data_IF_382367105077
#
_entry.id   IF_382367105077
#
_cell.length_a   1.000
_cell.length_b   1.000
_cell.length_c   1.000
_cell.angle_alpha   90.00
_cell.angle_beta   90.00
_cell.angle_gamma   90.00
#
_symmetry.space_group_name_H-M   'P 1'
#
loop_
_entity.id
_entity.type
_entity.pdbx_description
1 polymer ?
#
# COMPACT_ATOMS: atom_id res chain seq x y z
N UNK A 1 -13.54 -7.05 -33.52
CA UNK A 1 -13.22 -7.01 -31.60
C UNK A 1 -12.03 -6.44 -31.87
N UNK A 2 -12.67 -4.95 -31.17
CA UNK A 2 -10.85 -4.14 -31.16
C UNK A 2 -10.14 -5.13 -30.21
N UNK A 3 -8.63 -5.58 -30.18
CA UNK A 3 -7.90 -5.81 -29.42
C UNK A 3 -7.91 -5.38 -28.24
N UNK A 4 -7.92 -5.89 -27.29
CA UNK A 4 -8.01 -5.40 -25.89
C UNK A 4 -6.84 -4.83 -25.89
N UNK A 5 -6.22 -4.01 -25.45
CA UNK A 5 -4.73 -2.95 -24.99
C UNK A 5 -4.15 -3.67 -23.76
N UNK A 6 -3.15 -4.65 -24.29
CA UNK A 6 -1.62 -5.60 -23.44
C UNK A 6 -1.82 -5.08 -22.11
N UNK A 7 -2.08 -6.06 -20.77
CA UNK A 7 -1.98 -5.42 -19.40
C UNK A 7 -0.45 -6.08 -19.23
N UNK A 8 0.72 -5.36 -18.50
CA UNK A 8 1.74 -4.98 -17.95
C UNK A 8 1.95 -5.13 -16.27
N UNK A 9 1.83 -6.62 -15.91
CA UNK A 9 1.72 -6.21 -14.23
C UNK A 9 3.34 -6.57 -13.63
N UNK A 10 3.22 -4.93 -13.21
CA UNK A 10 4.88 -5.32 -12.12
C UNK A 10 4.48 -6.04 -10.91
N UNK A 11 5.08 -7.54 -10.25
CA UNK A 11 4.22 -8.24 -9.35
C UNK A 11 5.19 -9.13 -8.94
N UNK A 12 4.88 -9.59 -7.96
CA UNK A 12 5.42 -10.79 -7.04
C UNK A 12 4.25 -12.55 -8.03
N UNK A 13 4.94 -13.04 -8.68
CA UNK A 13 4.40 -14.22 -9.76
C UNK A 13 3.53 -15.00 -8.86
N UNK A 14 2.91 -15.35 -9.25
CA UNK A 14 1.87 -16.65 -8.31
C UNK A 14 1.42 -16.23 -7.06
N UNK A 15 1.43 -14.80 -6.79
CA UNK A 15 1.00 -14.36 -5.28
C UNK A 15 -0.72 -14.03 -5.32
N UNK A 16 -1.42 -14.42 -4.44
CA UNK A 16 -3.02 -13.81 -4.78
C UNK A 16 -4.06 -13.41 -5.83
N UNK A 17 -2.73 -12.12 -5.85
CA UNK A 17 -3.16 -10.38 -6.69
C UNK A 17 -3.03 -11.09 -7.64
N UNK A 18 -1.61 -11.34 -8.41
CA UNK A 18 -1.33 -11.64 -9.82
C UNK A 18 -2.26 -12.60 -10.17
N UNK A 19 -2.08 -13.92 -9.08
CA UNK A 19 -3.07 -14.83 -9.83
C UNK A 19 -4.46 -14.40 -9.97
N UNK A 20 -5.33 -13.56 -8.93
CA UNK A 20 -6.57 -13.14 -8.94
C UNK A 20 -7.15 -12.41 -10.63
N UNK A 21 -6.00 -11.85 -10.83
CA UNK A 21 -6.03 -10.24 -11.86
C UNK A 21 -6.00 -11.57 -13.28
N UNK A 22 -5.23 -12.54 -13.47
CA UNK A 22 -5.29 -13.57 -14.77
C UNK A 22 -6.36 -14.28 -14.58
N UNK A 23 -6.98 -14.79 -13.30
CA UNK A 23 -7.98 -15.30 -13.08
C UNK A 23 -9.13 -14.29 -13.87
N UNK A 24 -9.75 -13.36 -13.43
CA UNK A 24 -10.19 -12.35 -13.90
C UNK A 24 -10.49 -11.95 -15.57
N UNK A 25 -9.08 -12.08 -15.56
CA UNK A 25 -8.95 -11.97 -17.14
C UNK A 25 -9.26 -12.68 -18.23
N UNK A 26 -8.94 -13.72 -17.91
CA UNK A 26 -9.68 -15.22 -18.43
C UNK A 26 -10.89 -15.65 -18.26
N UNK A 27 -11.60 -15.18 -17.10
CA UNK A 27 -12.86 -15.38 -16.80
C UNK A 27 -13.93 -14.07 -18.10
N UNK A 28 -13.49 -13.12 -17.91
CA UNK A 28 -13.79 -11.97 -19.30
C UNK A 28 -13.24 -12.25 -20.12
N UNK A 29 -13.14 -13.08 -21.01
CA UNK A 29 -11.97 -13.18 -22.66
C UNK A 29 -11.23 -12.43 -22.57
N UNK A 30 -10.30 -12.16 -21.25
CA UNK A 30 -9.49 -11.24 -21.85
C UNK A 30 -7.90 -11.86 -22.03
N UNK A 31 -7.28 -11.92 -22.84
CA UNK A 31 -5.95 -11.74 -22.75
C UNK A 31 -5.43 -11.90 -21.46
N UNK A 32 -4.10 -12.71 -21.33
CA UNK A 32 -3.56 -12.91 -19.94
C UNK A 32 -2.36 -11.78 -19.79
N UNK A 33 -2.59 -11.82 -18.40
CA UNK A 33 -1.11 -10.29 -18.46
C UNK A 33 -0.23 -10.41 -18.34
N UNK A 34 0.72 -9.81 -19.04
CA UNK A 34 2.41 -10.04 -18.98
C UNK A 34 2.95 -9.80 -17.83
N UNK A 35 3.55 -10.53 -16.67
CA UNK A 35 4.28 -10.47 -15.26
C UNK A 35 5.38 -9.98 -15.49
N UNK A 36 6.06 -9.40 -14.89
CA UNK A 36 7.10 -9.00 -14.28
C UNK A 36 7.58 -8.66 -13.18
N UNK A 37 8.89 -10.16 -12.67
CA UNK A 37 8.68 -9.87 -11.12
C UNK A 37 9.56 -8.94 -10.58
N UNK A 38 9.29 -8.25 -9.58
CA UNK A 38 9.61 -7.29 -8.90
C UNK A 38 11.40 -7.87 -8.66
N UNK A 39 11.41 -9.09 -8.23
CA UNK A 39 12.84 -9.88 -8.13
C UNK A 39 13.38 -10.07 -9.16
N UNK A 40 13.14 -9.92 -10.26
CA UNK A 40 14.31 -10.08 -11.49
C UNK A 40 15.14 -8.50 -11.28
N UNK A 41 13.88 -7.60 -11.73
CA UNK A 41 14.48 -6.10 -11.53
C UNK A 41 15.42 -5.81 -10.27
N UNK A 42 15.08 -6.41 -9.49
CA UNK A 42 15.87 -5.80 -8.50
C UNK A 42 17.58 -6.58 -8.11
N UNK A 43 17.18 -7.31 -8.79
CA UNK A 43 18.74 -8.71 -8.98
C UNK A 43 19.36 -7.92 -10.30
N UNK A 44 18.92 -6.73 -10.98
CA UNK A 44 19.36 -5.80 -12.02
C UNK A 44 19.35 -6.27 -13.20
N UNK A 45 17.94 -7.31 -13.35
CA UNK A 45 17.94 -7.38 -14.82
C UNK A 45 17.39 -6.53 -15.55
N UNK A 46 17.31 -6.19 -16.99
CA UNK A 46 16.64 -5.01 -17.74
C UNK A 46 15.16 -5.48 -18.18
N UNK A 47 14.67 -4.37 -17.74
CA UNK A 47 13.39 -4.45 -18.17
C UNK A 47 13.01 -4.58 -19.55
N UNK A 48 13.80 -4.09 -20.67
CA UNK A 48 13.38 -5.09 -21.89
C UNK A 48 13.67 -6.20 -21.85
N UNK A 49 14.42 -7.02 -21.66
CA UNK A 49 14.64 -8.56 -21.48
C UNK A 49 13.44 -9.11 -21.11
N UNK A 50 12.98 -8.63 -19.51
CA UNK A 50 11.69 -9.05 -18.87
C UNK A 50 10.53 -8.85 -19.68
N UNK A 51 10.46 -8.41 -20.40
CA UNK A 51 9.13 -7.73 -21.30
C UNK A 51 9.51 -8.86 -22.77
N UNK A 52 10.15 -8.98 -23.23
CA UNK A 52 10.45 -9.89 -24.05
C UNK A 52 10.48 -11.64 -23.92
N UNK A 53 10.80 -11.72 -22.45
CA UNK A 53 10.64 -12.99 -21.75
C UNK A 53 9.18 -13.09 -21.62
N UNK A 54 8.74 -12.35 -21.02
CA UNK A 54 6.75 -12.26 -20.97
C UNK A 54 5.87 -12.37 -21.66
N UNK A 55 6.24 -11.95 -22.97
CA UNK A 55 5.66 -11.80 -24.56
C UNK A 55 6.31 -13.31 -24.70
N UNK A 56 7.02 -14.02 -24.77
CA UNK A 56 7.63 -15.45 -25.24
C UNK A 56 6.60 -16.44 -24.54
N UNK A 57 6.56 -16.37 -22.92
CA UNK A 57 5.63 -17.16 -22.02
C UNK A 57 4.25 -17.37 -22.61
N UNK A 58 3.51 -16.17 -22.95
CA UNK A 58 1.99 -15.83 -23.48
C UNK A 58 2.12 -16.52 -24.46
N UNK A 59 2.83 -16.11 -25.90
CA UNK A 59 2.63 -17.17 -26.97
C UNK A 59 2.48 -18.56 -26.84
N UNK A 60 3.34 -18.96 -25.50
CA UNK A 60 3.93 -20.36 -25.47
C UNK A 60 2.36 -20.99 -24.71
N UNK A 61 1.54 -20.32 -24.47
CA UNK A 61 0.38 -20.76 -23.39
C UNK A 61 -0.59 -20.87 -24.44
N UNK A 62 -0.41 -19.94 -25.42
CA UNK A 62 -1.91 -19.27 -26.73
C UNK A 62 -1.57 -20.57 -27.43
N UNK A 63 -0.14 -21.10 -27.52
CA UNK A 63 0.01 -22.35 -28.83
C UNK A 63 -0.22 -23.71 -28.50
N UNK A 64 -0.71 -23.71 -27.09
CA UNK A 64 -0.82 -25.73 -26.66
C UNK A 64 -2.27 -25.69 -27.49
N UNK A 65 -2.32 -26.11 -28.57
CA UNK A 65 -3.67 -26.78 -29.29
C UNK A 65 -2.78 -27.84 -29.71
N UNK A 66 -3.22 -29.35 -28.93
CA UNK A 66 -2.94 -30.68 -29.34
C UNK A 66 -3.09 -30.94 -30.89
N UNK A 67 -1.72 -31.00 -31.56
CA UNK A 67 -1.88 -31.49 -33.05
C UNK A 67 -1.71 -30.85 -34.02
N UNK A 68 -0.27 -30.75 -34.36
CA UNK A 68 0.51 -30.74 -35.43
C UNK A 68 1.40 -30.09 -35.39
N UNK A 69 2.86 -31.14 -35.63
CA UNK A 69 3.89 -30.76 -35.72
C UNK A 69 4.66 -29.51 -36.89
N UNK A 70 4.87 -28.45 -36.44
CA UNK A 70 5.49 -27.58 -37.60
C UNK A 70 7.18 -27.69 -37.34
N UNK A 71 7.76 -27.98 -38.86
CA UNK A 71 8.97 -27.81 -38.66
C UNK A 71 9.33 -26.60 -38.93
N UNK A 72 10.13 -25.98 -38.14
CA UNK A 72 10.82 -25.09 -37.73
C UNK A 72 12.47 -24.64 -38.72
N UNK A 73 12.19 -23.62 -39.85
CA UNK A 73 13.28 -23.66 -40.14
C UNK A 73 14.37 -21.84 -39.30
N UNK A 74 15.58 -22.36 -39.62
CA UNK A 74 16.24 -21.09 -38.71
C UNK A 74 16.62 -19.89 -39.62
N UNK A 75 16.22 -19.12 -39.23
CA UNK A 75 15.91 -17.82 -39.98
C UNK A 75 16.45 -17.05 -38.79
N UNK A 76 17.87 -16.33 -39.18
CA UNK A 76 18.53 -15.35 -38.64
C UNK A 76 18.16 -14.06 -39.18
N UNK A 77 17.49 -13.19 -38.27
CA UNK A 77 17.85 -12.02 -38.93
C UNK A 77 17.59 -10.83 -37.65
N UNK A 78 18.68 -10.17 -37.34
CA UNK A 78 18.54 -8.92 -36.45
C UNK A 78 18.15 -7.97 -37.13
N UNK A 79 16.92 -7.77 -36.72
CA UNK A 79 15.97 -6.06 -36.97
C UNK A 79 15.09 -6.39 -35.83
N UNK A 80 15.60 -4.97 -34.73
CA UNK A 80 14.86 -5.22 -33.55
C UNK A 80 13.11 -4.81 -33.56
N UNK A 81 12.71 -6.06 -33.82
CA UNK A 81 10.79 -5.75 -33.96
C UNK A 81 10.46 -5.94 -32.22
N UNK A 82 10.11 -4.91 -31.98
CA UNK A 82 9.23 -5.27 -30.15
C UNK A 82 7.61 -6.34 -30.95
N UNK A 83 7.59 -6.79 -30.34
CA UNK A 83 6.37 -7.73 -30.22
C UNK A 83 5.19 -6.63 -29.65
N UNK A 84 5.44 -5.40 -29.26
CA UNK A 84 4.65 -4.64 -28.07
C UNK A 84 4.35 -3.17 -29.29
N UNK A 85 5.40 -3.15 -31.05
CA UNK A 85 5.00 -2.05 -31.20
C UNK A 85 3.66 -2.41 -32.28
N UNK A 86 3.74 -3.58 -32.33
CA UNK A 86 2.38 -3.93 -33.35
C UNK A 86 0.93 -4.60 -32.39
N UNK A 87 0.84 -3.95 -31.71
CA UNK A 87 0.02 -3.49 -30.23
C UNK A 87 -1.15 -2.39 -30.98
N UNK A 88 -2.61 -2.70 -31.21
CA UNK A 88 -3.46 -2.12 -31.49
C UNK A 88 -3.82 -0.97 -31.02
N UNK A 89 -3.29 -0.93 -29.92
CA UNK A 89 -3.61 0.53 -28.46
C UNK A 89 -2.08 -0.15 -27.52
N UNK A 90 -1.94 1.65 -27.10
CA UNK A 90 -0.81 1.41 -26.01
C UNK A 90 -0.88 0.48 -24.65
N UNK A 91 -0.09 -0.02 -24.39
CA UNK A 91 -0.16 -1.42 -23.10
C UNK A 91 -0.77 -0.19 -21.77
N UNK A 92 -1.04 -0.92 -21.06
CA UNK A 92 -1.50 -0.60 -19.77
C UNK A 92 -0.72 -1.13 -18.74
N UNK A 93 -0.30 0.02 -17.78
CA UNK A 93 0.69 -0.47 -16.85
C UNK A 93 -0.20 -0.48 -15.85
N UNK A 94 0.50 -1.79 -14.79
CA UNK A 94 0.14 -1.74 -13.67
C UNK A 94 0.99 -2.35 -11.91
N UNK A 95 1.17 -1.66 -11.27
CA UNK A 95 2.21 -1.92 -10.02
C UNK A 95 1.17 -2.37 -8.94
N UNK A 96 1.60 -4.20 -8.13
CA UNK A 96 0.55 -4.84 -7.13
C UNK A 96 2.19 -4.41 -6.17
N UNK A 97 1.94 -4.96 -4.88
CA UNK A 97 2.20 -4.56 -4.15
C UNK A 97 3.89 -5.16 -3.61
N UNK A 98 4.60 -4.46 -2.95
CA UNK A 98 5.78 -5.58 -2.92
C UNK A 98 6.11 -6.50 -2.16
N UNK A 99 4.99 -6.60 -0.72
CA UNK A 99 5.10 -7.26 0.32
C UNK A 99 4.84 -8.63 -0.05
N UNK A 100 5.08 -9.10 1.60
CA UNK A 100 4.65 -10.94 1.52
C UNK A 100 5.81 -11.65 1.27
N UNK A 101 7.14 -11.10 1.17
CA UNK A 101 8.31 -11.65 0.63
C UNK A 101 9.89 -10.86 1.04
N UNK A 102 10.52 -11.84 2.57
CA UNK A 102 11.54 -11.48 2.85
C UNK A 102 12.61 -10.97 1.90
N UNK A 103 12.86 -11.82 0.65
CA UNK A 103 13.57 -11.41 -0.17
C UNK A 103 13.92 -10.22 -0.67
N UNK A 104 11.97 -9.94 -0.89
CA UNK A 104 12.00 -8.32 -1.70
C UNK A 104 12.27 -7.42 -0.56
N UNK A 105 11.69 -7.64 0.48
CA UNK A 105 12.04 -6.40 2.02
C UNK A 105 13.46 -6.50 1.83
N UNK A 106 14.33 -7.27 1.63
CA UNK A 106 15.72 -6.83 2.29
C UNK A 106 16.28 -6.77 0.72
N UNK A 107 15.95 -6.87 -0.37
CA UNK A 107 16.80 -5.84 -1.40
C UNK A 107 16.32 -4.46 -1.48
N UNK A 108 14.78 -4.53 -1.24
CA UNK A 108 14.16 -3.21 -1.22
C UNK A 108 14.84 -2.29 -0.28
N UNK A 109 15.18 -2.72 1.35
CA UNK A 109 16.33 -2.08 2.28
C UNK A 109 17.53 -1.99 1.98
N UNK A 110 18.16 -2.84 0.99
CA UNK A 110 19.51 -2.62 0.26
C UNK A 110 19.48 -1.34 -0.85
N UNK A 111 18.44 -1.08 -1.34
CA UNK A 111 18.12 -0.62 -2.64
C UNK A 111 18.22 0.94 -2.09
N UNK A 112 17.33 1.04 -0.45
CA UNK A 112 17.32 1.95 -0.07
C UNK A 112 18.55 2.54 0.94
N UNK A 113 19.44 2.25 0.80
CA UNK A 113 21.14 2.24 1.15
C UNK A 113 21.66 3.49 0.92
N UNK A 114 22.10 4.02 1.75
CA UNK A 114 22.69 5.44 1.15
C UNK A 114 24.12 5.37 0.42
N UNK A 115 24.68 4.18 0.61
CA UNK A 115 25.55 3.75 -0.23
C UNK A 115 25.22 2.92 -1.79
N UNK A 116 23.52 3.17 -1.78
CA UNK A 116 23.66 1.88 -3.19
C UNK A 116 23.63 2.95 -4.13
N UNK A 117 24.38 1.75 -5.00
CA UNK A 117 24.36 2.86 -6.42
C UNK A 117 23.07 3.19 -7.29
N UNK A 118 23.17 3.79 -8.38
CA UNK A 118 21.84 4.71 -9.12
C UNK A 118 20.83 4.95 -8.00
N UNK A 119 21.15 5.88 -7.35
CA UNK A 119 20.06 6.49 -6.56
C UNK A 119 19.02 7.24 -7.17
N UNK A 120 17.71 6.88 -7.29
CA UNK A 120 17.04 8.11 -7.83
C UNK A 120 15.75 7.98 -6.95
N UNK A 121 16.35 9.48 -5.99
CA UNK A 121 15.14 9.56 -4.84
C UNK A 121 14.10 10.80 -5.78
N UNK A 122 14.27 11.28 -6.28
CA UNK A 122 12.79 11.60 -7.24
C UNK A 122 11.37 11.19 -6.72
N UNK A 123 11.09 10.24 -6.59
CA UNK A 123 9.67 10.04 -5.98
C UNK A 123 9.77 9.60 -4.81
N UNK A 124 10.54 9.87 -3.94
CA UNK A 124 10.44 9.94 -2.35
C UNK A 124 9.47 11.33 -1.93
N UNK A 125 8.58 10.76 -1.10
CA UNK A 125 7.51 12.05 -0.77
C UNK A 125 8.07 13.35 -0.23
N UNK A 126 9.13 13.32 0.91
CA UNK A 126 9.72 13.99 2.07
C UNK A 126 11.44 14.59 1.55
N UNK A 127 11.72 14.15 0.52
CA UNK A 127 13.11 13.39 -0.08
C UNK A 127 13.90 12.83 0.78
N UNK A 128 15.03 13.36 1.34
CA UNK A 128 15.61 12.48 2.06
C UNK A 128 15.14 12.72 3.18
N UNK A 129 14.57 11.59 4.13
CA UNK A 129 14.60 11.50 5.59
C UNK A 129 15.51 10.03 5.79
N UNK A 130 16.19 10.00 5.88
CA UNK A 130 17.63 8.97 6.36
C UNK A 130 16.71 8.62 7.45
N UNK A 131 16.84 7.01 7.72
CA UNK A 131 17.02 6.19 9.09
C UNK A 131 18.62 7.09 9.76
N UNK A 132 17.71 7.20 11.10
CA UNK A 132 19.43 8.00 11.71
C UNK A 132 20.35 6.59 11.54
N UNK A 133 19.98 5.77 11.51
CA UNK A 133 21.26 4.59 11.87
C UNK A 133 21.05 3.50 10.57
N UNK A 134 21.12 3.92 8.98
CA UNK A 134 20.91 3.50 7.96
C UNK A 134 21.37 2.33 7.59
N UNK A 135 21.29 0.90 7.35
CA UNK A 135 22.44 -0.30 6.78
C UNK A 135 22.87 0.35 5.68
N UNK A 136 24.46 -0.04 5.64
CA UNK A 136 25.13 -0.05 4.03
C UNK A 136 23.91 -1.57 2.97
N UNK A 137 24.47 -0.67 1.97
CA UNK A 137 23.74 -1.87 0.76
C UNK A 137 24.05 -3.19 1.18
N UNK A 138 25.24 -3.72 1.31
CA UNK A 138 26.18 -5.14 1.67
C UNK A 138 25.37 -5.43 3.10
N UNK A 139 25.48 -4.69 4.05
CA UNK A 139 24.31 -5.11 5.39
C UNK A 139 23.22 -5.59 5.73
N UNK A 140 22.71 -4.69 4.51
CA UNK A 140 21.16 -4.69 3.87
C UNK A 140 20.90 -6.15 3.68
N UNK A 141 21.47 -6.58 2.56
CA UNK A 141 21.36 -7.29 1.57
C UNK A 141 22.07 -8.56 2.48
N UNK A 142 23.08 -8.53 3.72
CA UNK A 142 23.14 -9.95 4.41
C UNK A 142 21.88 -9.91 5.74
N UNK A 143 20.90 -9.08 6.12
CA UNK A 143 19.59 -9.12 6.57
C UNK A 143 19.10 -10.92 6.83
N UNK A 144 18.87 -11.22 7.56
CA UNK A 144 18.48 -12.72 8.27
C UNK A 144 16.82 -12.38 7.98
N UNK A 145 16.08 -13.39 7.59
CA UNK A 145 14.79 -13.53 7.82
C UNK A 145 14.61 -14.05 9.58
N UNK A 146 13.87 -13.12 10.00
CA UNK A 146 13.40 -13.10 11.63
C UNK A 146 11.77 -12.64 11.79
N UNK A 147 10.91 -14.21 11.96
CA UNK A 147 9.55 -13.97 12.10
C UNK A 147 9.20 -12.74 12.99
N UNK A 148 8.50 -11.96 11.88
CA UNK A 148 7.77 -10.71 12.46
C UNK A 148 8.39 -9.23 12.91
N UNK A 149 9.98 -9.76 12.64
CA UNK A 149 10.63 -8.13 12.84
C UNK A 149 11.01 -7.06 11.75
N UNK A 150 10.54 -5.68 12.55
CA UNK A 150 10.71 -5.06 11.82
C UNK A 150 12.18 -4.24 11.19
N UNK A 151 12.22 -4.51 10.49
CA UNK A 151 13.61 -4.28 9.22
C UNK A 151 13.71 -2.69 8.88
N UNK A 152 13.99 -2.03 9.37
CA UNK A 152 14.21 -0.48 8.79
C UNK A 152 13.67 -0.06 7.78
N UNK A 153 12.32 0.11 8.22
CA UNK A 153 10.93 0.61 7.46
C UNK A 153 11.18 1.95 6.54
N UNK A 154 11.94 3.06 7.55
CA UNK A 154 12.31 4.19 6.36
C UNK A 154 13.22 3.82 4.94
N UNK A 155 14.18 2.62 5.21
CA UNK A 155 14.96 2.57 4.26
C UNK A 155 14.46 1.73 3.38
N UNK A 156 13.43 0.73 3.83
CA UNK A 156 12.96 -0.21 3.15
C UNK A 156 11.77 1.34 1.92
N UNK A 157 11.49 1.99 2.85
CA UNK A 157 10.12 2.85 1.73
C UNK A 157 11.13 3.51 0.84
N UNK A 158 11.88 4.13 1.18
CA UNK A 158 13.16 4.50 0.61
C UNK A 158 13.72 3.70 -0.96
N UNK A 159 14.06 2.52 -0.79
CA UNK A 159 14.43 1.09 -1.64
C UNK A 159 13.26 0.94 -2.87
N UNK A 160 11.61 1.34 -2.09
CA UNK A 160 10.73 1.37 -2.97
C UNK A 160 10.51 2.32 -3.70
N UNK A 161 10.32 3.99 -3.04
CA UNK A 161 10.72 4.63 -4.26
C UNK A 161 11.47 4.52 -5.26
N UNK A 162 13.04 4.36 -5.05
CA UNK A 162 13.83 4.12 -6.09
C UNK A 162 13.27 3.17 -7.20
N UNK A 163 12.68 2.27 -6.47
CA UNK A 163 12.44 0.90 -7.84
C UNK A 163 11.18 1.55 -8.29
N UNK A 164 10.50 2.39 -7.91
CA UNK A 164 9.45 2.86 -8.57
C UNK A 164 9.84 4.44 -9.75
N UNK A 165 10.32 4.74 -9.26
CA UNK A 165 11.30 5.65 -10.11
C UNK A 165 12.18 5.12 -10.94
N UNK A 166 12.75 4.12 -11.31
CA UNK A 166 13.56 3.38 -12.14
C UNK A 166 12.17 2.98 -13.06
N UNK A 167 11.53 2.00 -12.78
CA UNK A 167 10.66 1.25 -13.61
C UNK A 167 9.51 2.67 -14.48
N UNK A 168 9.37 3.95 -13.82
CA UNK A 168 8.45 4.50 -14.38
C UNK A 168 9.70 5.29 -15.45
N UNK A 169 10.96 5.24 -15.12
CA UNK A 169 11.86 5.72 -16.29
C UNK A 169 12.38 4.43 -17.46
N UNK A 170 12.21 3.47 -16.70
CA UNK A 170 12.41 2.35 -17.78
C UNK A 170 11.27 2.24 -19.30
N UNK A 171 9.82 2.07 -18.70
CA UNK A 171 9.04 2.06 -18.99
C UNK A 171 8.58 3.37 -19.89
N UNK A 172 8.70 4.73 -20.20
CA UNK A 172 9.14 5.43 -20.01
C UNK A 172 9.63 5.64 -21.95
N UNK A 173 10.73 5.11 -21.63
CA UNK A 173 11.51 5.27 -22.47
C UNK A 173 11.07 3.81 -23.84
N UNK A 174 10.95 2.50 -23.17
CA UNK A 174 10.66 1.23 -23.85
C UNK A 174 9.33 1.22 -24.24
N UNK A 175 8.05 1.65 -23.51
CA UNK A 175 6.63 1.52 -23.86
C UNK A 175 5.97 3.09 -23.98
N UNK A 176 6.48 3.89 -25.19
CA UNK A 176 6.00 5.51 -25.26
C UNK A 176 4.65 5.53 -25.59
N UNK A 177 3.97 6.12 -25.13
CA UNK A 177 2.35 6.30 -24.56
C UNK A 177 1.41 4.90 -23.90
N UNK A 178 1.97 4.13 -22.84
CA UNK A 178 1.62 3.67 -22.25
C UNK A 178 1.07 4.37 -20.96
N UNK A 179 0.06 4.11 -20.11
CA UNK A 179 -0.88 4.16 -19.59
C UNK A 179 -1.06 3.45 -18.26
N UNK A 180 -0.34 4.16 -17.01
CA UNK A 180 -0.65 3.59 -15.85
C UNK A 180 -1.78 3.36 -14.64
N UNK A 181 -2.55 2.30 -14.37
CA UNK A 181 -3.54 2.00 -13.29
C UNK A 181 -3.58 3.13 -12.53
N UNK A 182 -2.24 2.95 -11.74
CA UNK A 182 -2.02 4.22 -10.78
C UNK A 182 -0.48 4.53 -11.23
N UNK A 183 -0.27 5.98 -11.38
CA UNK A 183 1.11 6.26 -11.53
C UNK A 183 2.18 6.19 -10.30
N UNK A 184 3.14 5.50 -10.44
CA UNK A 184 4.36 5.18 -9.57
C UNK A 184 4.40 6.58 -8.70
N UNK A 185 4.00 7.59 -8.88
CA UNK A 185 4.47 8.81 -7.93
C UNK A 185 3.38 9.11 -6.77
N UNK A 186 2.48 8.91 -7.64
CA UNK A 186 1.22 8.68 -6.48
C UNK A 186 1.22 7.89 -5.74
N UNK A 187 1.53 6.45 -5.83
CA UNK A 187 1.58 5.51 -5.22
C UNK A 187 2.71 5.35 -3.97
N UNK A 188 3.46 5.96 -4.23
CA UNK A 188 4.46 6.79 -3.28
C UNK A 188 4.13 7.70 -2.62
N UNK A 189 3.12 8.50 -3.34
CA UNK A 189 2.83 9.74 -1.90
C UNK A 189 1.51 8.65 -1.10
N UNK A 190 0.67 7.67 -1.64
CA UNK A 190 -0.43 7.00 -0.97
C UNK A 190 0.49 5.94 0.11
N UNK A 191 1.65 5.82 -0.48
CA UNK A 191 2.41 4.67 0.60
C UNK A 191 2.87 5.24 1.73
N UNK A 192 3.10 6.71 1.85
CA UNK A 192 3.71 7.68 2.96
C UNK A 192 2.19 8.10 3.69
N UNK A 193 1.62 7.42 4.66
CA UNK A 193 0.52 8.07 5.60
C UNK A 193 0.64 10.11 5.56
N UNK A 194 1.77 10.05 6.28
CA UNK A 194 1.73 11.64 6.29
C UNK A 194 1.57 12.86 4.74
N UNK A 195 1.90 12.07 3.56
CA UNK A 195 1.56 12.91 2.28
C UNK A 195 0.55 12.59 1.87
N UNK A 196 -0.13 11.28 2.54
CA UNK A 196 -1.73 11.25 2.04
C UNK A 196 -2.63 11.84 2.56
N UNK A 197 -2.45 12.12 4.23
CA UNK A 197 -3.14 13.19 4.74
C UNK A 197 -3.39 14.09 4.71
N UNK A 198 -1.99 14.61 3.86
CA UNK A 198 -1.99 16.21 3.58
C UNK A 198 -2.40 16.31 1.96
N UNK A 199 -2.29 15.41 1.31
CA UNK A 199 -2.86 15.64 0.25
C UNK A 199 -4.27 15.86 0.46
N UNK A 200 -5.01 14.92 0.95
CA UNK A 200 -6.41 14.90 1.56
C UNK A 200 -6.65 16.09 1.83
N UNK A 201 -6.46 16.53 3.04
CA UNK A 201 -6.48 17.77 3.75
C UNK A 201 -6.30 18.76 2.04
N UNK A 202 -5.57 18.77 1.83
CA UNK A 202 -5.98 19.82 0.43
C UNK A 202 -6.91 19.89 -0.04
N UNK A 203 -7.36 18.46 -0.33
CA UNK A 203 -8.47 18.34 -1.53
C UNK A 203 -9.35 18.39 -0.68
N UNK A 204 -9.71 18.77 0.47
CA UNK A 204 -11.00 19.23 1.46
C UNK A 204 -11.31 17.71 2.10
N UNK A 205 -10.91 16.63 1.60
CA UNK A 205 -11.21 15.78 2.02
C UNK A 205 -10.96 15.24 3.77
N UNK A 206 -12.10 15.18 4.80
CA UNK A 206 -11.80 14.96 5.70
C UNK A 206 -11.03 13.80 6.57
N UNK A 207 -10.30 14.35 6.87
CA UNK A 207 -9.08 12.99 7.79
C UNK A 207 -9.48 13.63 8.88
N UNK A 208 -8.68 12.58 10.12
CA UNK A 208 -8.20 12.93 11.48
C UNK A 208 -7.48 14.22 11.64
N UNK A 209 -7.50 14.49 12.58
CA UNK A 209 -6.92 15.85 12.74
C UNK A 209 -5.03 15.79 13.40
N UNK A 210 -4.51 15.69 11.99
CA UNK A 210 -2.94 15.53 12.33
C UNK A 210 -2.62 16.37 13.94
N UNK A 211 -1.86 15.72 14.75
CA UNK A 211 -1.10 16.64 16.26
C UNK A 211 0.13 16.49 15.97
N UNK A 212 0.28 18.27 16.04
CA UNK A 212 0.73 19.60 15.30
C UNK A 212 1.19 20.65 17.09
N UNK A 213 1.93 21.29 16.53
CA UNK A 213 1.33 22.89 17.09
C UNK A 213 1.51 23.97 16.53
N UNK A 214 1.20 24.88 17.30
CA UNK A 214 0.67 26.20 16.50
C UNK A 214 1.47 26.33 15.43
N UNK A 215 2.63 26.38 15.62
CA UNK A 215 3.25 26.86 14.58
C UNK A 215 3.51 25.50 12.94
N UNK A 216 2.73 24.81 13.68
CA UNK A 216 2.73 23.49 12.13
C UNK A 216 3.86 22.34 12.48
N UNK A 217 4.18 22.41 13.73
CA UNK A 217 5.62 21.04 13.83
C UNK A 217 4.68 19.73 14.60
N UNK A 218 5.16 18.67 13.76
CA UNK A 218 5.15 17.47 14.27
C UNK A 218 5.91 16.94 15.36
N UNK A 219 5.36 16.57 16.38
CA UNK A 219 6.13 15.72 17.35
C UNK A 219 7.42 14.55 16.85
N UNK A 220 8.40 14.46 17.37
CA UNK A 220 9.87 13.68 16.65
C UNK A 220 10.09 12.85 17.70
N UNK A 221 9.16 12.80 18.71
CA UNK A 221 9.86 11.67 19.72
C UNK A 221 8.36 11.51 20.83
N UNK A 222 8.94 10.75 21.45
CA UNK A 222 8.04 10.63 22.88
C UNK A 222 7.88 11.68 24.25
N UNK A 223 9.09 12.77 24.09
CA UNK A 223 8.76 13.82 25.15
C UNK A 223 7.93 14.89 24.18
N UNK A 224 8.03 15.45 22.92
CA UNK A 224 7.44 16.24 22.15
C UNK A 224 5.94 15.89 21.96
N UNK A 225 5.61 14.54 21.30
CA UNK A 225 4.57 13.78 21.24
C UNK A 225 3.92 14.33 22.58
N UNK A 226 4.00 14.00 23.89
CA UNK A 226 3.07 14.49 25.33
C UNK A 226 2.84 15.79 25.28
N UNK A 227 3.91 16.80 24.89
CA UNK A 227 3.65 18.29 25.19
C UNK A 227 3.16 18.49 23.95
N UNK A 228 2.60 18.17 23.09
CA UNK A 228 2.10 18.47 21.95
C UNK A 228 0.46 17.93 21.89
N UNK A 229 0.04 16.68 22.86
CA UNK A 229 -1.02 16.56 23.34
C UNK A 229 -1.80 17.28 24.12
N UNK A 230 -0.87 17.82 25.11
CA UNK A 230 -1.17 18.61 26.76
C UNK A 230 -1.52 19.83 25.25
N UNK A 231 -0.98 20.88 24.82
CA UNK A 231 -0.67 21.63 24.12
C UNK A 231 -2.48 21.38 23.16
N UNK A 232 -3.04 20.77 22.52
CA UNK A 232 -3.59 20.48 21.70
C UNK A 232 -4.49 20.35 22.37
N UNK A 233 -4.52 19.74 24.21
CA UNK A 233 -5.59 18.85 24.50
C UNK A 233 -6.33 17.50 23.89
N UNK A 234 -5.47 17.38 22.95
CA UNK A 234 -5.55 15.95 22.29
C UNK A 234 -5.10 14.28 23.54
N UNK A 235 -5.75 14.29 24.26
CA UNK A 235 -5.73 13.11 25.15
C UNK A 235 -5.79 11.25 24.58
N UNK A 236 -6.06 11.75 23.59
CA UNK A 236 -6.30 9.64 22.51
C UNK A 236 -5.72 10.14 21.21
N UNK A 237 -4.41 9.70 20.62
CA UNK A 237 -3.93 9.78 19.47
C UNK A 237 -4.10 8.29 19.10
N UNK A 238 -3.50 8.08 17.29
CA UNK A 238 -3.21 6.88 16.53
C UNK A 238 -1.89 7.82 16.38
N UNK A 239 -0.61 6.61 16.85
CA UNK A 239 0.52 6.92 16.10
C UNK A 239 0.75 5.75 15.52
N UNK A 240 1.26 6.54 13.83
CA UNK A 240 1.43 5.33 12.69
C UNK A 240 2.78 5.24 12.38
N UNK A 241 3.56 4.28 12.32
CA UNK A 241 4.66 4.26 11.05
C UNK A 241 4.25 4.73 9.64
N UNK A 242 5.17 6.00 8.97
CA UNK A 242 4.30 6.61 7.79
C UNK A 242 4.36 5.20 6.72
N UNK A 243 5.09 4.43 6.37
CA UNK A 243 5.18 3.65 5.29
C UNK A 243 4.61 2.18 5.65
N UNK A 244 3.94 2.03 7.14
CA UNK A 244 3.72 0.88 7.69
C UNK A 244 2.46 0.47 6.76
N UNK A 245 2.50 -1.03 6.75
CA UNK A 245 1.10 -1.76 5.90
C UNK A 245 0.78 -2.59 7.26
N UNK A 246 -0.55 -3.50 6.72
CA UNK A 246 -0.82 -4.73 7.86
C UNK A 246 -0.75 -4.51 9.27
N UNK A 247 -1.26 -2.57 9.56
CA UNK A 247 -1.31 -2.58 10.76
C UNK A 247 0.27 -2.43 12.08
N UNK A 248 1.02 -2.96 11.01
CA UNK A 248 2.29 -2.51 11.53
C UNK A 248 3.05 -1.55 11.89
N UNK A 249 3.67 -1.29 12.96
CA UNK A 249 3.94 0.05 13.82
C UNK A 249 2.64 0.97 13.73
N UNK A 250 1.69 0.52 14.54
CA UNK A 250 -0.12 1.67 14.79
C UNK A 250 -0.03 1.15 16.41
N UNK A 251 -0.15 2.44 17.04
CA UNK A 251 -0.45 2.32 18.24
C UNK A 251 -1.31 3.42 18.28
N UNK A 252 -2.16 2.57 18.96
CA UNK A 252 -3.82 3.41 19.84
C UNK A 252 -3.21 3.95 21.44
N UNK A 253 -2.90 5.21 21.58
CA UNK A 253 -2.16 5.78 22.92
C UNK A 253 -3.46 6.72 23.35
N UNK A 254 -3.12 6.06 24.77
CA UNK A 254 -3.81 7.18 25.17
C UNK A 254 -3.47 7.78 26.65
N UNK A 255 -3.87 8.65 26.86
CA UNK A 255 -2.62 9.94 28.11
C UNK A 255 -3.76 10.15 29.29
N UNK A 256 -3.73 9.65 30.43
CA UNK A 256 -4.93 10.67 31.51
C UNK A 256 -4.45 12.43 32.21
N UNK A 257 -4.69 13.23 31.50
CA UNK A 257 -4.70 13.97 32.05
C UNK A 257 -4.49 14.91 33.46
N UNK A 258 -4.69 13.88 34.12
CA UNK A 258 -5.33 14.73 35.55
C UNK A 258 -4.12 13.85 36.21
N UNK A 259 -3.56 12.20 35.83
CA UNK A 259 -2.84 11.75 36.40
C UNK A 259 -1.30 11.23 36.30
N UNK A 260 -1.76 11.79 34.73
CA UNK A 260 0.02 11.03 33.78
C UNK A 260 -0.01 10.16 34.18
N UNK A 261 -1.52 8.86 33.59
CA UNK A 261 -1.47 7.49 33.88
C UNK A 261 -1.58 7.43 31.91
N UNK A 262 -1.15 6.71 31.79
CA UNK A 262 -0.72 6.01 29.98
C UNK A 262 -1.28 4.80 29.84
N UNK A 263 -1.87 4.45 28.45
CA UNK A 263 -2.75 3.10 27.99
C UNK A 263 -1.96 2.81 26.60
N UNK A 264 -0.67 2.45 25.87
CA UNK A 264 -0.49 1.98 24.70
C UNK A 264 -1.47 0.74 24.62
N UNK A 265 -2.41 0.75 23.23
CA UNK A 265 -2.65 -0.66 22.36
C UNK A 265 -2.08 -0.63 21.41
N UNK A 266 -1.34 -1.94 21.00
CA UNK A 266 -0.51 -1.58 19.82
C UNK A 266 0.30 -3.25 19.49
N UNK A 267 0.36 -3.61 18.17
CA UNK A 267 1.01 -5.17 17.33
C UNK A 267 2.27 -4.86 17.60
N UNK A 268 2.62 -4.04 18.77
CA UNK A 268 4.37 -3.60 18.40
C UNK A 268 5.11 -4.80 19.77
N UNK A 269 5.74 -5.72 19.26
CA UNK A 269 6.61 -6.21 20.28
C UNK A 269 7.72 -5.78 20.35
N UNK A 270 8.84 -5.87 21.98
CA UNK A 270 9.84 -5.52 22.52
C UNK A 270 10.65 -6.52 22.68
N UNK A 271 11.76 -6.58 22.28
CA UNK A 271 12.84 -7.83 22.74
C UNK A 271 13.90 -7.27 22.94
N UNK A 272 13.86 -7.00 24.69
CA UNK A 272 15.54 -5.98 24.84
C UNK A 272 16.55 -6.97 25.36
N UNK A 273 17.84 -6.38 24.88
CA UNK A 273 18.83 -7.20 25.08
C UNK A 273 19.91 -6.58 26.21
N UNK A 274 20.76 -7.17 26.58
CA UNK A 274 21.87 -6.54 27.47
C UNK A 274 22.91 -5.91 26.15
N UNK A 275 23.19 -6.75 25.31
CA UNK A 275 24.60 -6.44 24.82
C UNK A 275 24.21 -5.92 23.16
N UNK A 276 23.11 -5.90 23.35
CA UNK A 276 22.61 -5.31 21.25
C UNK A 276 21.27 -4.49 21.10
N UNK A 277 21.01 -3.72 20.86
CA UNK A 277 19.53 -2.44 20.39
C UNK A 277 18.84 -3.69 20.78
N UNK A 278 17.33 -2.97 21.46
CA UNK A 278 16.14 -3.38 21.09
C UNK A 278 15.51 -3.94 19.59
N UNK A 279 14.75 -4.76 19.73
CA UNK A 279 14.20 -5.56 18.55
C UNK A 279 12.80 -5.05 18.61
N UNK A 280 12.54 -4.73 17.33
CA UNK A 280 11.02 -4.21 17.60
C UNK A 280 10.23 -5.23 15.96
N UNK A 281 8.92 -5.70 16.70
CA UNK A 281 8.48 -7.09 15.91
C UNK A 281 7.13 -6.29 15.29
N UNK A 282 6.17 -6.84 14.73
CA UNK A 282 4.86 -7.15 14.44
C UNK A 282 4.80 -8.07 15.18
N UNK A 283 3.63 -8.18 16.30
CA UNK A 283 3.67 -9.42 16.94
C UNK A 283 2.34 -10.37 16.75
N UNK A 284 2.05 -10.03 15.64
CA UNK A 284 0.42 -10.71 14.95
C UNK A 284 -0.71 -10.39 16.28
N UNK A 285 -0.47 -10.01 17.41
CA UNK A 285 -1.30 -9.88 18.48
C UNK A 285 -0.89 -8.27 19.17
N UNK A 286 -2.60 -7.98 19.68
CA UNK A 286 -2.32 -6.81 20.59
C UNK A 286 -1.29 -6.68 21.82
N UNK A 287 -0.69 -5.96 22.13
CA UNK A 287 -0.12 -5.91 23.03
C UNK A 287 -0.62 -4.81 23.95
N UNK A 288 -0.44 -4.36 25.14
CA UNK A 288 -1.01 -3.41 26.12
C UNK A 288 0.43 -3.05 27.03
N UNK A 289 0.82 -1.97 27.11
CA UNK A 289 1.93 -1.12 27.53
C UNK A 289 1.10 0.12 28.84
N UNK A 290 1.57 0.03 29.94
CA UNK A 290 1.37 1.33 30.48
C UNK A 290 2.41 1.54 31.24
N UNK A 291 3.83 1.64 30.76
CA UNK A 291 5.08 1.65 31.43
C UNK A 291 5.41 2.77 30.89
N UNK A 292 5.53 3.81 31.18
CA UNK A 292 6.65 4.74 30.06
C UNK A 292 8.06 4.77 30.25
N UNK A 293 8.60 4.02 29.86
CA UNK A 293 9.63 3.87 29.83
C UNK A 293 9.80 2.92 28.58
N UNK A 294 9.17 2.20 28.73
CA UNK A 294 8.63 0.95 27.58
C UNK A 294 8.35 1.54 26.23
N UNK A 295 7.35 2.57 26.76
CA UNK A 295 6.19 3.73 25.91
C UNK A 295 7.48 4.45 24.83
N UNK A 296 8.07 4.94 25.98
CA UNK A 296 9.21 5.93 25.19
C UNK A 296 10.15 5.59 24.22
N UNK A 297 10.87 4.08 24.47
CA UNK A 297 11.07 3.55 23.39
C UNK A 297 10.57 3.03 22.43
N UNK A 298 9.52 2.74 22.25
CA UNK A 298 8.83 2.11 20.94
C UNK A 298 8.14 3.38 20.25
N UNK A 299 7.80 4.09 20.97
CA UNK A 299 7.36 5.29 20.26
C UNK A 299 8.60 6.38 19.94
N UNK A 300 9.75 6.58 20.21
CA UNK A 300 11.01 7.24 19.79
C UNK A 300 11.57 6.33 18.76
N UNK A 301 11.68 5.06 18.89
CA UNK A 301 11.74 3.91 17.47
C UNK A 301 10.85 4.38 16.69
N UNK A 302 9.52 4.34 16.77
CA UNK A 302 8.51 5.04 15.38
C UNK A 302 9.26 5.95 14.78
N UNK A 303 9.17 7.36 15.34
CA UNK A 303 9.70 8.50 15.20
C UNK A 303 10.88 8.96 14.63
N UNK A 304 11.81 7.23 15.02
CA UNK A 304 12.65 7.46 14.15
C UNK A 304 12.89 7.04 12.57
N UNK A 305 11.32 6.15 12.42
CA UNK A 305 11.35 5.94 10.94
C UNK A 305 10.40 6.23 10.88
N UNK A 306 9.84 7.75 11.21
CA UNK A 306 9.25 8.71 10.24
C UNK A 306 7.56 8.25 10.66
N UNK A 307 7.29 8.04 11.70
CA UNK A 307 5.95 7.94 12.15
C UNK A 307 5.28 9.15 12.56
N UNK A 308 3.93 9.39 12.06
CA UNK A 308 3.32 10.46 12.99
C UNK A 308 1.68 10.58 13.90
N UNK A 309 1.75 11.49 14.29
CA UNK A 309 0.64 11.00 15.04
C UNK A 309 -0.83 11.90 14.51
N UNK A 310 -1.98 11.33 14.84
CA UNK A 310 -3.48 12.16 14.46
C UNK A 310 -4.63 11.66 15.77
N UNK A 311 -5.11 12.11 15.39
CA UNK A 311 -6.39 12.33 16.94
C UNK A 311 -7.31 11.18 16.31
N UNK A 312 -7.55 10.18 17.32
CA UNK A 312 -8.35 9.38 17.58
C UNK A 312 -9.53 9.39 17.68
N UNK A 313 -10.03 9.16 16.29
CA UNK A 313 -11.93 9.46 16.13
C UNK A 313 -12.56 8.26 17.10
N UNK A 314 -13.51 8.53 17.79
CA UNK A 314 -14.45 7.59 18.56
C UNK A 314 -15.35 7.23 17.40
N UNK A 315 -14.86 5.60 17.02
CA UNK A 315 -16.14 4.99 16.42
C UNK A 315 -17.38 4.65 17.30
N UNK A 316 -18.43 4.66 16.27
CA UNK A 316 -19.55 4.04 16.78
C UNK A 316 -19.16 2.59 16.94
N UNK A 317 -20.04 2.00 18.13
CA UNK A 317 -19.82 0.42 18.70
C UNK A 317 -21.51 0.36 18.98
N UNK A 318 -21.30 -1.13 18.84
CA UNK A 318 -22.69 -1.65 19.29
C UNK A 318 -22.03 -3.25 20.37
N UNK A 319 -22.88 -3.46 21.31
CA UNK A 319 -22.25 -4.60 21.76
C UNK A 319 -20.88 -4.30 22.26
N UNK A 320 -19.90 -3.52 22.64
CA UNK A 320 -18.64 -3.08 22.64
C UNK A 320 -17.46 -3.35 21.81
N UNK A 321 -17.77 -3.27 20.32
CA UNK A 321 -17.16 -3.63 18.77
C UNK A 321 -17.15 -1.82 18.47
N UNK A 322 -16.11 -2.08 17.44
CA UNK A 322 -15.85 -1.14 17.05
C UNK A 322 -16.08 -1.12 15.65
N UNK A 323 -15.94 -0.73 14.56
CA UNK A 323 -15.61 -0.80 13.31
C UNK A 323 -15.15 0.58 11.96
N UNK A 324 -14.42 0.05 11.26
CA UNK A 324 -14.21 1.07 10.17
C UNK A 324 -14.93 0.09 8.66
N UNK A 325 -14.55 1.10 7.72
CA UNK A 325 -14.42 0.29 6.99
C UNK A 325 -13.83 0.68 5.61
N UNK A 326 -13.64 -0.58 4.99
CA UNK A 326 -13.29 -1.05 3.95
C UNK A 326 -13.69 -0.29 2.79
N UNK A 327 -13.71 0.17 1.52
CA UNK A 327 -14.38 1.01 0.57
C UNK A 327 -13.41 0.51 -0.32
N UNK A 328 -13.65 -0.13 -1.37
CA UNK A 328 -13.09 -0.04 -2.94
C UNK A 328 -13.42 0.81 -3.76
N UNK A 329 -12.53 1.86 -4.33
CA UNK A 329 -13.00 3.15 -5.42
C UNK A 329 -12.05 2.18 -6.74
N UNK A 330 -13.03 1.87 -8.07
CA UNK A 330 -12.25 2.01 -8.93
C UNK A 330 -13.18 2.98 -10.10
N UNK A 331 -11.95 3.68 -11.02
CA UNK A 331 -12.26 4.69 -11.89
C UNK A 331 -13.01 5.80 -11.16
N UNK A 332 -12.92 6.43 -9.91
CA UNK A 332 -13.82 7.11 -9.79
C UNK A 332 -14.92 6.63 -8.84
N UNK A 333 -15.82 5.22 -8.92
CA UNK A 333 -17.05 4.34 -8.31
C UNK A 333 -16.77 3.78 -7.10
N UNK A 334 -16.91 4.20 -6.36
CA UNK A 334 -17.00 3.52 -5.06
C UNK A 334 -18.09 1.97 -5.33
N UNK A 335 -17.60 0.59 -5.14
CA UNK A 335 -18.01 -0.40 -5.28
C UNK A 335 -17.76 -1.49 -4.55
N UNK A 336 -16.95 -2.42 -4.60
CA UNK A 336 -17.19 -3.29 -2.85
C UNK A 336 -16.75 -2.59 -1.57
N UNK A 337 -17.24 -3.13 -0.79
CA UNK A 337 -16.90 -2.55 0.43
C UNK A 337 -17.04 -3.90 1.96
N UNK A 338 -16.68 -3.66 2.92
CA UNK A 338 -16.94 -4.32 3.72
C UNK A 338 -16.38 -3.54 5.19
N UNK A 339 -17.19 -3.52 6.37
CA UNK A 339 -17.20 -3.17 7.94
C UNK A 339 -15.97 -4.21 8.37
N UNK A 340 -15.04 -3.65 9.08
CA UNK A 340 -14.06 -4.89 9.89
C UNK A 340 -14.20 -4.28 11.86
N UNK A 341 -14.83 -5.06 11.79
CA UNK A 341 -15.57 -5.11 13.35
C UNK A 341 -14.03 -5.90 14.04
N UNK A 342 -14.04 -4.83 15.18
CA UNK A 342 -12.95 -5.52 16.62
C UNK A 342 -13.88 -5.38 17.76
N UNK A 343 -13.34 -6.14 18.70
CA UNK A 343 -13.44 -5.18 20.04
C UNK A 343 -12.11 -4.69 21.02
N UNK A 344 -11.10 -4.36 19.69
CA UNK A 344 -9.64 -3.01 20.36
C UNK A 344 -10.17 -1.78 19.20
N UNK A 345 -9.38 -0.93 19.66
CA UNK A 345 -9.04 0.31 18.98
C UNK A 345 -8.61 -0.10 17.53
N UNK A 346 -7.86 -1.02 16.86
CA UNK A 346 -7.43 -1.41 15.67
C UNK A 346 -8.17 -2.18 15.14
N UNK A 347 -8.75 -1.69 13.77
CA UNK A 347 -9.55 -2.94 13.23
C UNK A 347 -8.57 -3.26 12.39
N UNK A 348 -8.30 -4.51 12.04
CA UNK A 348 -7.43 -4.52 11.07
C UNK A 348 -8.33 -6.33 10.84
N UNK A 349 -8.08 -7.03 9.18
CA UNK A 349 -8.17 -8.00 9.01
C UNK A 349 -7.26 -9.00 9.42
N UNK A 350 -5.80 -8.83 9.26
CA UNK A 350 -4.80 -9.21 9.82
C UNK A 350 -4.51 -9.79 11.52
N UNK A 351 -5.40 -8.50 12.27
CA UNK A 351 -5.70 -9.07 13.47
C UNK A 351 -7.36 -9.72 14.14
N UNK A 352 -7.19 -10.94 12.80
CA UNK A 352 -8.99 -11.11 13.43
C UNK A 352 -9.96 -10.51 13.46
N UNK A 353 -10.25 -9.30 13.02
CA UNK A 353 -11.27 -8.21 13.06
C UNK A 353 -11.92 -9.40 12.37
N UNK A 354 -13.86 -9.32 12.66
CA UNK A 354 -14.50 -10.10 11.37
C UNK A 354 -14.91 -9.05 10.40
N UNK A 355 -15.71 -9.72 9.50
CA UNK A 355 -15.58 -9.04 8.33
C UNK A 355 -17.32 -9.23 8.59
N UNK A 356 -18.04 -8.09 7.81
CA UNK A 356 -19.86 -7.86 7.85
C UNK A 356 -19.80 -6.85 6.44
N UNK A 357 -21.21 -7.33 6.13
CA UNK A 357 -21.31 -5.81 5.25
C UNK A 357 -21.22 -5.15 6.43
N UNK A 358 -21.85 -3.31 5.23
CA UNK A 358 -21.64 -2.10 5.97
C UNK A 358 -22.80 -2.36 7.23
N UNK A 359 -24.11 -2.68 5.99
CA UNK A 359 -25.37 -3.04 6.69
C UNK A 359 -25.64 -3.54 7.92
N UNK A 360 -24.95 -4.71 7.96
CA UNK A 360 -24.90 -5.23 9.15
C UNK A 360 -24.00 -4.93 9.99
N UNK A 361 -23.25 -4.13 10.43
CA UNK A 361 -22.20 -3.68 11.36
C UNK A 361 -23.69 -2.14 11.63
N UNK A 362 -24.75 -1.91 11.05
CA UNK A 362 -25.18 -0.89 11.90
C UNK A 362 -25.42 0.27 10.85
N UNK A 363 -25.07 0.85 9.86
CA UNK A 363 -25.06 1.52 8.77
C UNK A 363 -25.90 1.47 8.23
N UNK A 364 -26.88 3.01 8.44
CA UNK A 364 -28.14 3.24 7.33
C UNK A 364 -27.53 3.59 6.07
N UNK A 365 -28.55 3.14 5.05
CA UNK A 365 -28.11 3.73 3.65
C UNK A 365 -27.75 5.20 3.57
N UNK A 366 -28.05 6.17 4.18
CA UNK A 366 -27.31 7.43 4.35
C UNK A 366 -26.11 7.48 4.65
N UNK A 367 -25.88 7.24 5.42
CA UNK A 367 -24.32 6.75 6.09
C UNK A 367 -23.21 5.92 5.08
N UNK A 368 -23.53 4.86 4.55
CA UNK A 368 -23.59 3.91 3.31
C UNK A 368 -22.95 5.37 2.06
N UNK A 369 -23.93 5.69 2.09
CA UNK A 369 -24.04 6.77 0.63
C UNK A 369 -23.01 7.82 1.00
N UNK A 370 -22.79 7.99 2.34
CA UNK A 370 -21.48 9.15 2.87
C UNK A 370 -20.22 8.30 2.59
N UNK A 371 -19.39 7.27 3.06
CA UNK A 371 -19.41 6.63 3.01
C UNK A 371 -18.41 6.67 1.64
N UNK A 372 -19.00 6.18 0.67
CA UNK A 372 -18.92 6.09 -0.91
C UNK A 372 -18.73 7.32 -1.38
N UNK A 373 -19.40 8.58 -0.96
CA UNK A 373 -18.58 9.86 -1.65
C UNK A 373 -17.41 10.21 -0.46
N UNK A 374 -16.58 9.87 0.37
CA UNK A 374 -15.87 9.85 0.75
C UNK A 374 -14.58 9.43 0.28
N UNK A 375 -14.94 8.04 0.36
CA UNK A 375 -13.96 7.17 -0.55
C UNK A 375 -13.93 7.51 -2.04
N UNK A 376 -14.97 8.30 -2.87
CA UNK A 376 -14.51 8.66 -4.07
C UNK A 376 -14.13 10.22 -4.01
N UNK A 377 -13.98 11.29 -3.21
CA UNK A 377 -13.44 12.19 -3.05
C UNK A 377 -11.88 11.88 -2.69
N UNK A 378 -11.56 10.64 -1.30
CA UNK A 378 -10.05 10.21 -1.43
C UNK A 378 -9.71 10.07 -2.60
N UNK A 379 -9.80 9.16 -3.31
CA UNK A 379 -9.29 8.80 -4.45
C UNK A 379 -8.87 10.36 -5.77
N UNK A 380 -9.84 10.65 -5.49
CA UNK A 380 -9.91 11.82 -6.28
C UNK A 380 -8.49 13.13 -6.23
N UNK A 381 -8.27 12.99 -5.41
CA UNK A 381 -7.17 13.72 -4.54
C UNK A 381 -6.19 12.97 -5.28
N UNK A 382 -6.23 12.03 -5.84
CA UNK A 382 -4.84 11.39 -6.96
C UNK A 382 -5.34 11.12 -8.00
N UNK A 383 -5.14 12.15 -9.12
CA UNK A 383 -6.19 12.29 -10.23
C UNK A 383 -5.31 11.19 -11.35
N UNK A 384 -3.88 10.97 -11.09
CA UNK A 384 -3.45 9.78 -11.94
C UNK A 384 -3.84 8.39 -11.55
N UNK A 385 -4.33 8.30 -10.60
CA UNK A 385 -5.07 6.55 -10.07
C UNK A 385 -5.97 6.35 -10.34
N UNK A 386 -6.22 5.01 -10.75
CA UNK A 386 -7.85 4.36 -11.33
C UNK A 386 -8.52 3.28 -10.20
N UNK A 387 -7.28 3.38 -8.78
CA UNK A 387 -7.70 2.08 -8.20
C UNK A 387 -7.30 2.65 -6.73
N UNK A 388 -7.63 2.59 -5.68
CA UNK A 388 -7.70 2.04 -4.18
C UNK A 388 -8.73 2.16 -3.23
N UNK A 389 -8.02 1.17 -2.29
CA UNK A 389 -8.61 0.77 -1.34
C UNK A 389 -8.88 1.44 -0.42
N UNK A 390 -9.96 2.57 0.55
CA UNK A 390 -10.14 3.23 1.13
C UNK A 390 -10.68 2.67 2.31
N UNK A 391 -9.82 3.25 3.46
CA UNK A 391 -10.13 3.00 5.10
C UNK A 391 -11.04 4.18 5.15
N UNK A 392 -12.56 4.54 5.73
CA UNK A 392 -13.12 5.33 6.32
C UNK A 392 -13.56 4.83 7.67
N UNK A 393 -13.13 6.05 8.08
CA UNK A 393 -14.09 5.62 9.87
C UNK A 393 -15.21 6.76 9.61
N UNK A 394 -16.06 5.87 9.98
CA UNK A 394 -17.46 6.94 10.60
C UNK A 394 -17.72 7.23 12.13
N UNK A 395 -17.32 8.22 12.23
CA UNK A 395 -17.51 8.87 13.68
C UNK A 395 -19.16 9.06 14.78
N UNK A 396 -18.68 8.71 15.59
CA UNK A 396 -20.08 9.22 16.67
C UNK A 396 -21.16 9.48 16.32
N UNK A 397 -21.01 10.92 15.45
CA UNK A 397 -22.09 12.07 14.80
C UNK A 397 -22.21 12.02 13.39
N UNK A 398 -22.22 10.79 13.08
CA UNK A 398 -21.84 10.24 11.86
C UNK A 398 -21.32 10.99 10.47
N UNK A 399 -20.29 11.57 10.76
CA UNK A 399 -19.11 12.21 10.30
C UNK A 399 -17.81 11.43 9.75
N UNK A 400 -17.43 11.15 8.25
CA UNK A 400 -16.55 10.36 7.67
C UNK A 400 -15.60 11.12 7.79
N UNK A 401 -14.33 10.31 7.83
CA UNK A 401 -12.83 10.43 7.85
C UNK A 401 -11.96 9.43 7.30
N UNK A 402 -11.30 9.86 6.14
CA UNK A 402 -10.33 8.95 5.57
C UNK A 402 -8.62 8.83 6.55
N UNK A 403 -9.07 7.38 7.14
CA UNK A 403 -8.24 7.25 7.50
C UNK A 403 -6.64 6.66 6.90
N UNK A 404 -7.14 5.75 5.57
CA UNK A 404 -5.85 5.60 4.78
C UNK A 404 -6.30 5.23 3.46
N UNK A 405 -5.35 5.32 2.84
CA UNK A 405 -5.48 5.16 1.04
C UNK A 405 -4.45 4.23 0.91
N UNK A 406 -5.11 2.86 0.34
CA UNK A 406 -4.37 1.69 -0.17
C UNK A 406 -3.94 1.80 -1.99
N UNK A 407 -3.20 1.93 -2.35
CA UNK A 407 -2.74 2.06 -3.85
C UNK A 407 -3.07 0.93 -4.53
N UNK A 408 -2.88 -0.50 -3.90
CA UNK A 408 -3.16 -1.40 -5.18
C UNK A 408 -4.61 -1.91 -4.54
N UNK A 409 -5.89 -1.15 -4.34
CA UNK A 409 -7.21 -1.93 -4.56
C UNK A 409 -7.24 -2.70 -2.89
N UNK A 410 -8.37 -3.79 -3.19
CA UNK A 410 -7.75 -4.67 -2.29
C UNK A 410 -8.44 -5.82 -2.71
N UNK A 411 -8.47 -7.49 -2.09
CA UNK A 411 -8.76 -8.28 -2.18
C UNK A 411 -9.98 -8.71 -1.42
N UNK A 412 -11.02 -8.18 -1.51
CA UNK A 412 -12.17 -8.29 -1.01
C UNK A 412 -13.23 -10.26 -1.06
N UNK A 413 -12.39 -11.01 -0.49
CA UNK A 413 -13.22 -12.20 -0.78
C UNK A 413 -14.51 -12.27 -0.50
N UNK A 414 -15.41 -13.16 -1.33
CA UNK A 414 -16.75 -13.37 -0.90
C UNK A 414 -17.73 -12.12 -0.70
N UNK A 415 -16.85 -10.91 -2.24
CA UNK A 415 -18.08 -9.75 -1.66
C UNK A 415 -17.72 -9.57 -3.69
N UNK A 416 -19.08 -9.20 -4.26
CA UNK A 416 -19.41 -8.75 -5.13
C UNK A 416 -19.99 -7.93 -5.03
N UNK A 417 -19.58 -7.12 -6.79
CA UNK A 417 -20.34 -5.78 -6.57
C UNK A 417 -20.72 -5.70 -8.23
N UNK A 418 -21.99 -5.75 -8.42
CA UNK A 418 -22.72 -6.02 -9.68
C UNK A 418 -22.43 -7.45 -10.07
N UNK A 419 -22.67 -8.51 -9.57
CA UNK A 419 -22.44 -9.44 -10.18
C UNK A 419 -21.01 -10.30 -10.47
N UNK A 420 -19.98 -9.12 -9.92
CA UNK A 420 -18.36 -9.28 -10.45
C UNK A 420 -17.86 -9.59 -9.11
N UNK A 421 -16.71 -9.81 -9.06
CA UNK A 421 -15.43 -9.65 -7.80
C UNK A 421 -15.02 -8.50 -8.22
N UNK A 422 -13.93 -8.16 -7.00
CA UNK A 422 -12.96 -7.25 -6.87
C UNK A 422 -12.49 -7.15 -8.43
N UNK A 423 -11.12 -7.59 -8.64
CA UNK A 423 -10.67 -7.88 -10.07
C UNK A 423 -11.15 -7.90 -11.49
N UNK A 424 -12.47 -9.05 -11.61
CA UNK A 424 -13.76 -8.45 -12.82
C UNK A 424 -14.12 -7.59 -12.84
N UNK A 425 -14.77 -6.55 -11.70
CA UNK A 425 -14.81 -5.19 -11.81
C UNK A 425 -13.83 -4.46 -12.33
N UNK A 426 -12.69 -4.33 -11.72
CA UNK A 426 -11.33 -3.60 -11.51
C UNK A 426 -10.95 -3.57 -13.86
N UNK A 427 -11.07 -4.74 -14.24
CA UNK A 427 -10.92 -5.71 -15.13
C UNK A 427 -12.09 -4.77 -16.33
N UNK A 428 -13.11 -4.64 -15.85
CA UNK A 428 -14.20 -4.77 -16.66
C UNK A 428 -14.02 -2.91 -16.37
N UNK A 429 -14.22 -1.77 -15.82
CA UNK A 429 -13.89 -0.51 -15.65
C UNK A 429 -12.75 -0.11 -16.24
N UNK A 430 -11.83 -1.00 -16.36
CA UNK A 430 -10.21 -0.72 -16.92
C UNK A 430 -9.96 -0.81 -18.39
N UNK A 431 -10.47 -1.87 -18.99
CA UNK A 431 -10.38 -2.30 -20.08
C UNK A 431 -10.96 -1.30 -21.00
N UNK A 432 -12.27 -0.68 -20.92
CA UNK A 432 -13.49 -0.08 -21.49
C UNK A 432 -12.99 1.36 -21.40
N UNK A 433 -12.03 1.99 -20.78
CA UNK A 433 -11.82 3.15 -21.07
C UNK A 433 -10.68 3.56 -22.33
N UNK A 434 -10.84 4.60 -23.27
CA UNK A 434 -9.62 5.13 -24.07
C UNK A 434 -9.16 6.49 -23.20
N UNK A 435 -8.27 6.70 -22.73
CA UNK A 435 -7.28 7.37 -22.51
C UNK A 435 -7.49 8.78 -23.18
N UNK A 436 -8.51 8.99 -23.80
CA UNK A 436 -8.95 10.40 -24.63
C UNK A 436 -10.15 11.33 -23.93
N UNK A 437 -10.33 10.93 -22.52
CA UNK A 437 -11.11 12.30 -22.34
C UNK A 437 -10.82 12.09 -20.45
#
# INVERSE_FOLDING_TARGET
>A
MQSAAPLIVFCRPGDRRSAGIQQARERLGLPPALLIPYAALLQGQPLAELLELAVQQQHQLSGHTPGQPQLASPRSSSSGYSPLESAAAPPQLRLESPGGSFALERALIALGAPDAPDADDSLHPFGQQPDRRPLSAKAAAALQELPGVLHHPSQWFRGYCRLLARIRRETGQLLPGSHWTNDPAEIAAMTDKRRTQQLLAEAGVPVPRPLRSSSGQAPVDYASLRELMHEQRMHRVFIKLASGSAASGVIAYQLNPATGAELAVTTIGVENYITRPPVYYNSGKLQRYTDSTRLAGIINWLYRHGAYAEQWIPKPGKDGQSFDIRQLVVAGEACHAIARVSTTPITNLHLRSRRMSPAEAGLTEAQQAEVRRTAEASLAAFPRCSIAGIDVLVGSAGRTYTADVNPFGDLLYDVEYQGCSTYEWEMKQLSGRNPAL
#
